data_IF_129999497719
#
_entry.id   IF_129999497719
#
_cell.length_a   1.000
_cell.length_b   1.000
_cell.length_c   1.000
_cell.angle_alpha   90.00
_cell.angle_beta   90.00
_cell.angle_gamma   90.00
#
_symmetry.space_group_name_H-M   'P 1'
#
loop_
_entity.id
_entity.type
_entity.pdbx_description
1 polymer ?
#
# COMPACT_ATOMS: atom_id res chain seq x y z
N UNK A 1 -7.00 -18.06 -17.63
CA UNK A 1 -5.50 -17.74 -17.56
C UNK A 1 -5.80 -16.52 -15.99
N UNK A 2 -5.07 -16.86 -14.93
CA UNK A 2 -4.87 -15.55 -14.17
C UNK A 2 -4.68 -14.55 -14.61
N UNK A 3 -5.51 -13.25 -13.69
CA UNK A 3 -4.61 -11.84 -14.91
C UNK A 3 -4.55 -11.37 -13.11
N UNK A 4 -3.30 -10.52 -13.13
CA UNK A 4 -2.74 -9.16 -12.34
C UNK A 4 -3.58 -7.78 -12.69
N UNK A 5 -4.02 -7.27 -12.26
CA UNK A 5 -4.56 -5.81 -11.98
C UNK A 5 -4.16 -4.86 -11.05
N UNK A 6 -3.55 -3.73 -11.76
CA UNK A 6 -2.87 -2.54 -11.10
C UNK A 6 -3.95 -1.44 -11.42
N UNK A 7 -4.27 -0.62 -10.06
CA UNK A 7 -5.13 0.64 -9.68
C UNK A 7 -3.87 1.71 -9.21
N UNK A 8 -3.79 2.56 -10.04
CA UNK A 8 -3.03 4.26 -10.13
C UNK A 8 -4.00 5.08 -8.40
N UNK A 9 -3.28 5.55 -7.93
CA UNK A 9 -3.80 6.45 -6.95
C UNK A 9 -4.74 7.09 -7.27
N UNK A 10 -5.25 7.88 -8.85
CA UNK A 10 -6.09 8.75 -8.80
C UNK A 10 -8.09 7.70 -8.63
N UNK A 11 -7.59 6.53 -8.78
CA UNK A 11 -8.65 5.63 -9.01
C UNK A 11 -8.40 4.78 -7.77
N UNK A 12 -7.95 5.09 -6.79
CA UNK A 12 -8.44 5.10 -5.38
C UNK A 12 -8.39 5.89 -4.10
N UNK A 13 -8.70 7.30 -4.84
CA UNK A 13 -8.55 8.57 -4.18
C UNK A 13 -9.86 8.89 -3.45
N UNK A 14 -10.97 7.93 -3.34
CA UNK A 14 -12.30 7.66 -2.76
C UNK A 14 -13.02 6.69 -2.53
N UNK A 15 -13.82 6.63 -1.37
CA UNK A 15 -14.46 5.22 -1.67
C UNK A 15 -15.19 4.95 -2.62
N UNK A 16 -15.82 5.93 -3.82
CA UNK A 16 -16.96 5.91 -4.97
C UNK A 16 -15.92 5.62 -5.97
N UNK A 17 -14.34 5.58 -6.17
CA UNK A 17 -13.50 5.12 -6.69
C UNK A 17 -12.95 3.97 -6.46
N UNK A 18 -13.30 3.15 -5.24
CA UNK A 18 -12.31 1.99 -5.03
C UNK A 18 -13.72 1.48 -5.12
N UNK A 19 -15.28 1.71 -5.43
CA UNK A 19 -16.88 1.03 -6.08
C UNK A 19 -16.39 0.74 -7.61
N UNK A 20 -15.73 1.89 -8.44
CA UNK A 20 -15.71 1.74 -9.63
C UNK A 20 -14.31 0.48 -10.22
N UNK A 21 -13.28 0.41 -9.28
CA UNK A 21 -12.43 -0.23 -9.27
C UNK A 21 -12.41 -1.50 -8.80
N UNK A 22 -13.38 -2.07 -8.06
CA UNK A 22 -14.21 -3.53 -7.67
C UNK A 22 -15.40 -3.95 -8.63
N UNK A 23 -15.99 -3.09 -9.24
CA UNK A 23 -16.70 -3.65 -10.45
C UNK A 23 -16.08 -3.70 -11.75
N UNK A 24 -14.46 -3.18 -11.97
CA UNK A 24 -13.66 -3.52 -13.10
C UNK A 24 -12.95 -4.50 -12.51
N UNK A 25 -12.87 -5.25 -11.39
CA UNK A 25 -12.35 -6.59 -10.93
C UNK A 25 -13.17 -7.23 -11.19
N UNK A 26 -14.24 -7.03 -10.74
CA UNK A 26 -15.55 -8.41 -10.51
C UNK A 26 -16.01 -8.44 -11.91
N UNK A 27 -16.04 -7.62 -12.92
CA UNK A 27 -16.40 -7.74 -14.35
C UNK A 27 -15.92 -9.25 -14.67
N UNK A 28 -14.27 -9.68 -14.57
CA UNK A 28 -13.82 -10.59 -14.86
C UNK A 28 -13.24 -11.39 -13.73
N UNK A 29 -13.53 -12.91 -13.68
CA UNK A 29 -13.46 -13.23 -12.59
C UNK A 29 -11.94 -13.84 -12.69
N UNK A 30 -11.15 -13.57 -13.68
CA UNK A 30 -9.73 -14.18 -14.10
C UNK A 30 -8.81 -13.16 -13.21
N UNK A 31 -9.35 -11.67 -13.10
CA UNK A 31 -8.52 -10.42 -12.41
C UNK A 31 -8.41 -10.95 -11.19
N UNK A 32 -7.44 -12.03 -10.77
CA UNK A 32 -7.62 -12.54 -9.41
C UNK A 32 -6.27 -11.68 -8.53
N UNK A 33 -5.16 -11.27 -9.22
CA UNK A 33 -4.15 -10.55 -8.21
C UNK A 33 -4.72 -8.73 -8.46
N UNK A 34 -4.31 -7.88 -7.00
CA UNK A 34 -4.71 -6.91 -7.46
C UNK A 34 -4.00 -6.21 -6.59
N UNK A 35 -2.91 -5.07 -7.54
CA UNK A 35 -1.98 -3.96 -7.01
C UNK A 35 -2.92 -2.78 -7.18
N UNK A 36 -2.57 -2.41 -5.21
CA UNK A 36 -3.33 -0.61 -5.26
C UNK A 36 -1.62 0.03 -5.13
N UNK A 37 -1.81 1.36 -5.79
CA UNK A 37 -1.30 2.41 -5.21
C UNK A 37 -2.06 2.95 -4.10
N UNK A 38 -0.93 4.16 -3.11
CA UNK A 38 -1.73 4.55 -2.07
C UNK A 38 -2.96 5.85 -3.31
N UNK A 39 -3.39 6.07 -2.02
CA UNK A 39 -4.57 7.11 -2.65
C UNK A 39 -4.18 8.30 -2.82
N UNK A 40 -4.42 8.68 -4.39
CA UNK A 40 -4.36 9.90 -4.58
C UNK A 40 -5.12 11.07 -4.71
N UNK A 41 -5.22 11.86 -4.98
CA UNK A 41 -5.79 13.29 -5.29
C UNK A 41 -6.93 12.95 -5.31
N UNK A 42 -8.29 13.82 -4.59
CA UNK A 42 -9.35 13.77 -4.64
C UNK A 42 -10.44 14.24 -5.98
N UNK A 43 -9.48 15.81 -5.80
CA UNK A 43 -9.44 17.20 -6.77
C UNK A 43 -8.11 17.52 -6.85
N UNK A 44 -7.95 18.52 -7.93
CA UNK A 44 -7.20 19.68 -8.18
C UNK A 44 -5.86 20.11 -7.06
N UNK A 45 -6.60 20.42 -6.42
CA UNK A 45 -6.03 21.26 -4.92
C UNK A 45 -5.31 20.27 -3.69
N UNK A 46 -5.99 19.18 -3.91
CA UNK A 46 -5.97 17.91 -2.48
C UNK A 46 -4.33 17.53 -2.88
N UNK A 47 -3.97 16.51 -1.58
CA UNK A 47 -2.74 16.45 -1.15
C UNK A 47 -2.49 15.08 -1.55
N UNK A 48 -2.21 14.06 -2.47
CA UNK A 48 -1.72 12.51 -2.24
C UNK A 48 -1.33 12.05 -0.72
N UNK A 49 -1.99 11.01 -0.66
CA UNK A 49 -1.57 10.53 0.58
C UNK A 49 0.33 10.24 0.79
N UNK A 50 0.78 9.70 -0.27
CA UNK A 50 2.54 9.60 0.03
C UNK A 50 3.06 11.03 0.49
N UNK A 51 2.63 12.42 -0.34
CA UNK A 51 3.09 12.97 0.36
C UNK A 51 2.82 13.67 1.44
N UNK A 52 1.39 13.48 2.18
CA UNK A 52 1.77 13.97 3.40
C UNK A 52 2.31 12.82 4.22
N UNK A 53 2.59 11.56 3.89
CA UNK A 53 3.06 10.57 4.80
C UNK A 53 4.65 11.24 4.99
N UNK A 54 5.37 11.91 3.49
CA UNK A 54 6.63 12.13 3.57
C UNK A 54 6.91 13.90 4.42
N UNK A 55 5.77 14.80 4.18
CA UNK A 55 5.71 15.68 5.34
C UNK A 55 5.59 15.47 6.53
N UNK A 56 4.72 14.38 7.09
CA UNK A 56 4.37 13.78 8.47
C UNK A 56 5.55 13.43 8.99
N UNK A 57 6.48 12.26 8.32
CA UNK A 57 7.85 11.57 8.60
C UNK A 57 8.75 13.11 9.10
N UNK A 58 8.94 13.56 7.72
CA UNK A 58 9.63 15.10 7.84
C UNK A 58 9.60 15.49 9.20
N UNK A 59 8.31 15.46 9.85
CA UNK A 59 8.65 16.41 11.07
C UNK A 59 9.12 15.72 12.24
N UNK A 60 8.52 14.01 12.43
CA UNK A 60 9.29 13.07 12.75
C UNK A 60 10.22 12.63 12.89
N UNK A 61 11.43 12.77 11.80
CA UNK A 61 12.52 12.83 11.84
C UNK A 61 13.76 14.13 12.43
N UNK A 62 12.82 15.52 12.35
CA UNK A 62 13.62 16.31 12.70
C UNK A 62 13.25 16.79 14.33
N UNK A 63 12.52 15.45 15.00
CA UNK A 63 11.87 15.45 16.45
C UNK A 63 10.86 16.94 16.54
N UNK A 64 9.91 16.94 15.77
CA UNK A 64 9.12 18.14 15.58
C UNK A 64 7.38 16.90 15.94
N UNK A 65 6.57 17.60 16.45
CA UNK A 65 5.40 17.11 16.73
C UNK A 65 5.01 17.03 15.62
N UNK A 66 4.14 15.84 15.48
CA UNK A 66 3.70 15.21 13.47
C UNK A 66 2.42 14.56 13.72
N UNK A 67 1.46 14.76 15.11
CA UNK A 67 0.23 13.94 15.34
C UNK A 67 -0.95 14.60 15.07
N UNK A 68 -0.93 16.01 14.58
CA UNK A 68 -1.88 16.36 13.46
C UNK A 68 -2.00 16.00 12.21
N UNK A 69 -0.68 15.99 11.23
CA UNK A 69 -0.43 15.22 10.39
C UNK A 69 -0.87 13.76 10.09
N UNK A 70 -0.49 13.13 11.13
CA UNK A 70 -0.80 11.65 11.42
C UNK A 70 -2.21 11.52 11.38
N UNK A 71 -3.00 12.59 12.27
CA UNK A 71 -4.54 12.17 12.06
C UNK A 71 -4.90 12.76 10.84
N UNK A 72 -4.43 13.85 9.83
CA UNK A 72 -5.12 14.05 9.10
C UNK A 72 -4.89 12.65 7.96
N UNK A 73 -3.73 11.72 7.86
CA UNK A 73 -3.93 10.74 7.05
C UNK A 73 -4.70 9.98 7.02
N UNK A 74 -5.41 8.99 8.75
CA UNK A 74 -5.99 8.52 9.47
C UNK A 74 -7.16 9.12 8.99
N UNK A 75 -7.56 10.30 9.32
CA UNK A 75 -8.92 10.58 8.85
C UNK A 75 -9.24 10.49 7.16
N UNK A 76 -8.58 11.01 6.33
CA UNK A 76 -8.41 10.78 5.26
C UNK A 76 -8.99 8.85 4.50
N UNK A 77 -8.26 7.81 5.22
CA UNK A 77 -8.29 6.40 5.44
C UNK A 77 -9.74 5.73 5.89
N UNK A 78 -10.07 6.60 6.91
CA UNK A 78 -11.34 6.66 7.51
C UNK A 78 -12.75 6.76 6.66
N UNK A 79 -12.27 8.40 5.99
CA UNK A 79 -13.22 8.63 4.96
C UNK A 79 -13.87 7.49 3.90
N UNK A 80 -12.80 6.78 3.35
CA UNK A 80 -12.80 5.89 2.58
C UNK A 80 -13.45 4.41 3.30
N UNK A 81 -13.28 3.84 4.14
CA UNK A 81 -13.60 2.80 5.10
C UNK A 81 -15.05 3.03 5.33
N UNK A 82 -15.40 4.51 5.89
CA UNK A 82 -16.65 4.82 5.88
C UNK A 82 -17.85 4.80 4.85
N UNK A 83 -17.22 5.87 4.10
CA UNK A 83 -17.82 5.57 2.71
C UNK A 83 -18.35 3.72 1.84
N UNK A 84 -17.13 2.77 2.50
CA UNK A 84 -17.48 1.71 2.16
C UNK A 84 -18.59 1.00 2.86
N UNK A 85 -18.61 1.54 3.84
CA UNK A 85 -19.43 0.82 5.00
C UNK A 85 -18.82 -0.64 5.42
N UNK A 86 -17.59 -0.36 5.72
CA UNK A 86 -16.36 -1.70 6.52
C UNK A 86 -16.55 -1.01 7.79
N UNK A 87 -16.53 -2.75 8.25
CA UNK A 87 -16.06 -2.47 9.92
C UNK A 87 -14.90 -2.73 10.62
N UNK A 88 -13.85 -2.45 9.23
CA UNK A 88 -12.79 -2.24 9.23
C UNK A 88 -12.00 -1.20 10.12
N UNK A 89 -11.01 -1.92 11.13
CA UNK A 89 -10.14 -0.23 12.05
C UNK A 89 -9.00 -0.58 11.43
N UNK A 90 -8.39 0.58 11.10
CA UNK A 90 -6.77 1.06 11.21
C UNK A 90 -5.94 1.43 12.57
N UNK A 91 -7.15 1.36 13.64
CA UNK A 91 -6.25 2.30 14.62
C UNK A 91 -4.87 1.52 15.17
N UNK A 92 -4.95 0.27 14.94
CA UNK A 92 -3.28 -0.45 15.80
C UNK A 92 -2.30 -0.79 14.64
N UNK A 93 -2.84 -0.16 13.45
CA UNK A 93 -1.46 0.20 12.16
C UNK A 93 -1.01 1.62 12.16
N UNK A 94 -1.61 2.50 12.72
CA UNK A 94 -1.71 3.87 12.99
C UNK A 94 -0.68 3.43 14.15
N UNK A 95 -1.04 3.18 15.14
CA UNK A 95 -0.15 3.42 16.54
C UNK A 95 0.97 2.75 16.18
N UNK A 96 1.63 1.73 15.47
CA UNK A 96 2.47 1.15 14.70
C UNK A 96 3.26 2.46 13.95
N UNK A 97 2.75 2.93 12.72
CA UNK A 97 3.09 3.97 12.21
C UNK A 97 3.72 4.82 13.23
N UNK A 98 3.11 5.76 13.66
CA UNK A 98 3.56 6.36 15.01
C UNK A 98 4.42 5.69 15.11
N UNK A 99 4.65 4.78 16.17
CA UNK A 99 6.01 4.23 16.71
C UNK A 99 7.19 4.66 15.79
N UNK A 100 6.95 3.81 14.68
CA UNK A 100 7.89 3.70 13.51
C UNK A 100 8.49 4.85 13.43
N UNK A 101 7.78 5.87 13.45
CA UNK A 101 8.04 7.28 12.75
C UNK A 101 8.91 7.92 14.09
N UNK A 102 8.72 7.77 15.71
CA UNK A 102 9.63 7.61 16.28
C UNK A 102 10.81 7.70 16.90
N UNK A 103 10.82 6.32 16.51
CA UNK A 103 12.17 5.15 16.20
C UNK A 103 12.90 5.76 14.65
N UNK A 104 12.40 6.41 13.63
CA UNK A 104 12.89 7.22 13.07
C UNK A 104 13.24 5.93 11.97
N UNK A 105 12.62 4.99 11.24
CA UNK A 105 12.21 4.08 11.00
C UNK A 105 12.82 4.53 8.70
N UNK A 106 12.60 5.89 8.37
CA UNK A 106 13.52 6.15 7.14
C UNK A 106 12.23 6.87 6.58
N UNK A 107 12.31 7.46 5.21
CA UNK A 107 11.45 7.55 4.27
C UNK A 107 10.66 6.51 3.24
N UNK A 108 11.45 5.64 3.00
CA UNK A 108 10.91 4.11 2.42
C UNK A 108 9.58 3.84 3.16
N UNK A 109 9.97 3.30 4.58
CA UNK A 109 8.96 2.99 5.57
C UNK A 109 7.85 3.81 5.28
N UNK A 110 7.58 5.52 5.29
CA UNK A 110 6.84 6.25 5.76
C UNK A 110 6.28 6.16 4.61
N UNK A 111 7.00 5.97 3.16
CA UNK A 111 5.90 6.23 1.87
C UNK A 111 5.56 5.13 1.76
N UNK A 112 5.76 3.79 2.08
CA UNK A 112 5.34 2.27 1.33
C UNK A 112 3.69 1.98 2.54
N UNK A 113 3.89 3.33 3.58
CA UNK A 113 2.66 2.52 4.24
C UNK A 113 1.11 3.48 3.54
N UNK A 114 1.46 4.00 2.69
CA UNK A 114 0.23 4.83 1.63
C UNK A 114 0.07 3.66 1.05
N UNK A 115 0.81 2.64 0.47
CA UNK A 115 0.42 1.34 -0.19
C UNK A 115 -0.12 0.55 0.67
N UNK A 116 0.13 0.39 1.36
CA UNK A 116 0.21 -0.85 2.58
C UNK A 116 -0.98 -0.77 3.08
N UNK A 117 -1.87 0.47 3.59
CA UNK A 117 -2.96 1.41 4.34
C UNK A 117 -3.94 0.42 3.07
N UNK A 118 -3.74 1.33 1.83
CA UNK A 118 -4.60 1.35 1.06
C UNK A 118 -5.15 -0.13 0.75
N UNK A 119 -4.63 -1.29 0.60
CA UNK A 119 -3.78 -2.86 0.32
C UNK A 119 -4.85 -3.66 1.20
N UNK A 120 -5.04 -3.17 2.50
CA UNK A 120 -5.49 -3.65 3.92
C UNK A 120 -7.03 -3.39 3.49
N UNK A 121 -7.56 -2.25 2.74
CA UNK A 121 -8.62 -1.67 2.45
C UNK A 121 -9.54 -2.21 1.40
N UNK A 122 -8.62 -2.37 0.92
CA UNK A 122 -9.10 -3.00 -0.72
C UNK A 122 -9.01 -5.22 -0.85
N UNK A 123 -8.20 -5.09 0.30
CA UNK A 123 -8.48 -7.01 0.54
C UNK A 123 -9.79 -6.67 1.41
N UNK A 124 -9.86 -6.12 2.56
CA UNK A 124 -11.36 -6.03 3.46
C UNK A 124 -12.61 -5.97 2.47
N UNK A 125 -12.62 -4.99 1.41
CA UNK A 125 -13.64 -4.90 0.34
C UNK A 125 -13.97 -5.52 -0.43
N UNK A 126 -12.66 -5.92 -1.29
CA UNK A 126 -13.07 -7.22 -2.01
C UNK A 126 -12.96 -8.75 -2.06
N UNK A 127 -13.28 -9.07 -0.11
CA UNK A 127 -12.94 -10.33 0.65
C UNK A 127 -12.19 -11.23 -0.12
N UNK A 128 -10.17 -10.39 -0.72
CA UNK A 128 -9.49 -11.16 -0.84
C UNK A 128 -8.46 -11.30 0.51
N UNK A 129 -7.27 -12.00 -0.15
CA UNK A 129 -6.87 -12.09 0.98
C UNK A 129 -5.34 -11.01 0.93
N UNK A 130 -5.07 -10.61 1.81
CA UNK A 130 -3.96 -9.20 2.20
C UNK A 130 -2.57 -10.09 2.08
N UNK A 131 -1.37 -9.54 1.07
CA UNK A 131 -0.66 -9.93 1.60
C UNK A 131 0.80 -8.89 1.30
N UNK A 132 1.02 -8.97 2.40
CA UNK A 132 2.32 -7.51 2.41
C UNK A 132 3.12 -7.28 1.54
N UNK A 133 3.29 -6.34 0.71
CA UNK A 133 5.04 -6.52 -0.04
C UNK A 133 6.15 -6.41 -0.04
N UNK A 134 6.04 -6.07 1.38
CA UNK A 134 7.49 -6.53 2.31
C UNK A 134 7.61 -7.72 2.47
N UNK A 135 6.98 -8.98 2.75
CA UNK A 135 6.90 -10.50 2.70
C UNK A 135 7.39 -11.19 1.58
N UNK A 136 7.30 -10.08 0.49
CA UNK A 136 7.61 -11.58 -0.73
C UNK A 136 8.43 -10.29 -2.04
N UNK A 137 8.29 -9.49 -1.44
CA UNK A 137 9.19 -8.56 -2.35
C UNK A 137 10.48 -8.80 -1.79
N UNK A 138 11.37 -8.67 -2.38
CA UNK A 138 12.95 -8.99 -2.33
C UNK A 138 13.44 -7.71 -3.15
N UNK A 139 14.71 -7.11 -2.38
CA UNK A 139 15.68 -6.03 -2.97
C UNK A 139 17.55 -6.70 -1.94
N UNK A 140 18.24 -6.65 -2.91
CA UNK A 140 19.35 -7.07 -2.60
C UNK A 140 20.05 -5.98 -1.60
N UNK A 141 21.37 -5.90 -1.54
CA UNK A 141 21.86 -4.88 -0.27
C UNK A 141 22.35 -3.89 -0.99
N UNK A 142 22.51 -3.92 -2.42
CA UNK A 142 23.48 -2.77 -3.35
C UNK A 142 21.51 -2.61 -3.76
N UNK A 143 20.53 -2.35 -3.41
CA UNK A 143 19.17 -1.80 -3.43
C UNK A 143 18.40 -2.06 -4.85
N UNK A 144 19.02 -2.98 -5.68
CA UNK A 144 18.37 -3.58 -7.07
C UNK A 144 17.65 -4.48 -6.11
N UNK A 145 15.98 -4.68 -7.34
CA UNK A 145 14.90 -5.72 -7.10
C UNK A 145 16.25 -7.05 -7.38
N UNK A 146 15.62 -8.02 -6.65
CA UNK A 146 15.73 -9.06 -6.42
C UNK A 146 14.88 -9.60 -6.87
N UNK A 147 14.76 -10.47 -8.27
CA UNK A 147 13.62 -11.11 -9.17
C UNK A 147 13.79 -12.28 -8.78
N UNK A 148 14.88 -12.98 -8.47
CA UNK A 148 14.63 -14.59 -8.59
C UNK A 148 14.43 -15.15 -7.29
N UNK A 149 14.97 -14.33 -6.14
CA UNK A 149 14.23 -14.57 -5.03
C UNK A 149 12.80 -14.38 -4.56
N UNK A 150 12.50 -12.78 -5.15
CA UNK A 150 11.43 -12.70 -5.19
C UNK A 150 10.11 -13.80 -5.68
N UNK A 151 10.21 -14.22 -7.25
CA UNK A 151 9.44 -14.95 -7.53
C UNK A 151 9.29 -16.74 -6.77
N UNK A 152 10.34 -17.14 -6.43
CA UNK A 152 10.50 -17.75 -5.15
C UNK A 152 9.33 -17.95 -3.95
N UNK A 153 10.13 -16.54 -3.24
CA UNK A 153 8.75 -16.45 -2.14
C UNK A 153 7.28 -16.08 -2.50
N UNK A 154 7.19 -15.08 -3.34
CA UNK A 154 6.06 -14.94 -4.23
C UNK A 154 5.38 -16.27 -4.79
N UNK A 155 6.12 -16.79 -5.57
CA UNK A 155 5.47 -18.11 -6.08
C UNK A 155 4.65 -19.09 -4.54
N UNK A 156 5.75 -19.34 -4.40
CA UNK A 156 5.33 -20.07 -2.57
C UNK A 156 4.50 -19.54 -1.68
N UNK A 157 3.90 -18.11 -1.41
CA UNK A 157 2.98 -17.45 -0.83
C UNK A 157 1.84 -17.32 -1.77
N UNK A 158 1.67 -17.44 -2.68
CA UNK A 158 0.78 -17.16 -3.49
C UNK A 158 0.12 -19.19 -4.31
N UNK A 159 0.97 -19.50 -3.53
CA UNK A 159 0.29 -21.17 -3.73
C UNK A 159 -1.12 -21.47 -3.02
N UNK A 160 -2.03 -21.57 -3.39
CA UNK A 160 -3.22 -22.03 -2.78
C UNK A 160 -4.10 -20.85 -2.42
N UNK A 161 -3.68 -19.98 -2.75
CA UNK A 161 -4.46 -18.61 -2.60
C UNK A 161 -4.89 -18.06 -4.28
N UNK A 162 -6.36 -18.17 -3.77
CA UNK A 162 -7.08 -18.04 -5.24
C UNK A 162 -7.01 -16.48 -5.91
N UNK A 163 -7.41 -15.75 -4.50
CA UNK A 163 -7.20 -14.35 -4.79
C UNK A 163 -6.64 -13.61 -4.25
N UNK A 164 -5.80 -12.66 -4.25
CA UNK A 164 -5.20 -11.69 -3.32
C UNK A 164 -4.40 -10.25 -3.57
N UNK A 165 -4.52 -9.14 -2.82
CA UNK A 165 -4.23 -7.97 -3.02
C UNK A 165 -2.51 -7.75 -1.93
N UNK A 166 -2.65 -7.24 -3.24
CA UNK A 166 -0.60 -6.77 -3.11
C UNK A 166 -0.43 -5.78 -2.80
N UNK A 167 -0.15 -4.85 -2.02
CA UNK A 167 0.17 -3.42 -2.41
C UNK A 167 1.30 -3.40 -3.38
N UNK A 168 1.37 -2.13 -4.09
CA UNK A 168 2.93 -2.12 -5.30
C UNK A 168 3.54 -1.45 -4.49
N UNK A 169 4.74 -0.35 -5.12
CA UNK A 169 5.70 0.33 -4.78
C UNK A 169 6.83 -0.21 -4.10
N UNK A 170 6.79 -1.20 -3.10
CA UNK A 170 7.68 -1.34 -1.92
C UNK A 170 7.56 -2.62 -1.83
N UNK A 171 9.21 -3.28 -1.00
CA UNK A 171 9.36 -4.80 -0.41
C UNK A 171 10.17 -4.32 0.73
N UNK A 172 11.21 -5.36 0.80
CA UNK A 172 11.91 -5.37 1.62
C UNK A 172 13.73 -5.68 1.64
N UNK A 173 14.76 -5.70 2.41
CA UNK A 173 15.85 -5.88 2.56
C UNK A 173 15.72 -7.47 3.37
N UNK A 174 16.39 -7.87 3.05
CA UNK A 174 16.86 -9.63 3.89
C UNK A 174 16.29 -9.40 5.41
N UNK A 175 17.29 -7.93 6.00
CA UNK A 175 17.10 -7.57 7.16
C UNK A 175 15.77 -7.39 7.55
N UNK A 176 14.60 -7.22 7.06
CA UNK A 176 13.26 -6.88 7.14
C UNK A 176 13.00 -5.12 6.72
N UNK A 177 13.77 -4.40 6.72
CA UNK A 177 13.81 -3.21 5.77
C UNK A 177 13.44 -2.71 5.13
N UNK A 178 12.25 -1.66 4.84
CA UNK A 178 11.88 -1.64 3.82
C UNK A 178 12.26 -0.84 2.86
N UNK A 179 11.78 -0.98 1.45
CA UNK A 179 12.78 -0.50 0.43
C UNK A 179 11.24 0.10 -0.73
N UNK A 180 11.53 1.27 -1.00
CA UNK A 180 10.66 1.93 -1.97
C UNK A 180 11.27 1.56 -3.31
N UNK A 181 10.77 1.31 -4.33
CA UNK A 181 11.42 1.21 -6.37
C UNK A 181 11.56 2.69 -6.46
N UNK A 182 12.23 3.02 -7.24
CA UNK A 182 12.17 4.73 -7.37
C UNK A 182 11.48 5.32 -8.35
N UNK A 183 11.12 4.55 -9.19
CA UNK A 183 9.54 4.88 -9.92
C UNK A 183 8.47 4.24 -10.52
N UNK A 184 7.41 4.27 -10.74
CA UNK A 184 6.96 3.58 -11.09
C UNK A 184 6.42 2.47 -10.63
N UNK A 185 6.82 1.95 -9.00
CA UNK A 185 6.75 1.24 -8.06
C UNK A 185 5.86 -0.04 -8.11
N UNK A 186 4.44 0.51 -8.32
CA UNK A 186 3.32 -0.06 -8.45
C UNK A 186 3.47 -0.74 -9.72
N UNK A 187 3.82 0.22 -10.59
CA UNK A 187 3.38 -0.73 -12.63
C UNK A 187 4.24 -1.89 -11.85
N UNK A 188 5.82 -1.65 -11.54
CA UNK A 188 6.67 -2.96 -11.58
C UNK A 188 6.19 -3.91 -10.72
N UNK A 189 5.84 -3.96 -9.54
CA UNK A 189 5.09 -4.37 -8.54
C UNK A 189 3.79 -5.27 -9.48
N UNK A 190 2.99 -4.70 -10.22
CA UNK A 190 1.71 -5.61 -11.21
C UNK A 190 2.78 -6.15 -12.22
N UNK A 191 4.11 -6.60 -12.63
CA UNK A 191 4.68 -6.87 -13.36
C UNK A 191 5.71 -8.20 -13.00
N UNK A 192 5.79 -8.57 -12.09
CA UNK A 192 6.34 -9.64 -11.32
C UNK A 192 5.08 -10.57 -11.38
#
# INVERSE_FOLDING_TARGET
MKKVVKFGGSSLASAQQFQKVADIIHSDVNRRYVVPSAPGKRFSDDTKVTDMLYACYHLAETDKDFKKELSAIAERYQEIIDGLSLTLSLKDEFKTIEKNFKEKAGENYAASRGEYLNGIIMAAYLGYEFVDAAEVIRFKDNGDFDAEVTNEILGQRLAGIERAVIPGFYGSYADGKVKTFSRGGSDVTGSI
#
